data_IF_483174895342
#
_entry.id   IF_483174895342
#
_cell.length_a   1.000
_cell.length_b   1.000
_cell.length_c   1.000
_cell.angle_alpha   90.00
_cell.angle_beta   90.00
_cell.angle_gamma   90.00
#
_symmetry.space_group_name_H-M   'P 1'
#
loop_
_entity.id
_entity.type
_entity.pdbx_description
1 polymer ?
#
# COMPACT_ATOMS: atom_id res chain seq x y z
N UNK A 1 -48.91 -23.32 -7.80
CA UNK A 1 -47.68 -22.37 -7.27
C UNK A 1 -47.27 -21.65 -7.62
N UNK A 2 -47.43 -20.81 -6.53
CA UNK A 2 -46.96 -19.40 -6.57
C UNK A 2 -45.54 -19.38 -6.06
N UNK A 3 -44.33 -18.66 -6.89
CA UNK A 3 -43.16 -18.89 -6.91
C UNK A 3 -43.47 -17.30 -5.27
N UNK A 4 -41.92 -17.40 -4.55
CA UNK A 4 -42.17 -16.72 -3.53
C UNK A 4 -41.05 -15.29 -3.68
N UNK A 5 -41.42 -14.99 -4.43
CA UNK A 5 -40.54 -13.68 -5.16
C UNK A 5 -40.72 -13.14 -6.29
N UNK A 6 -41.89 -12.42 -6.73
CA UNK A 6 -42.29 -11.77 -7.75
C UNK A 6 -41.14 -10.71 -7.44
N UNK A 7 -40.35 -10.30 -8.85
CA UNK A 7 -39.86 -9.59 -9.02
C UNK A 7 -40.42 -8.34 -10.13
N UNK A 8 -40.58 -7.58 -9.17
CA UNK A 8 -41.09 -5.98 -9.39
C UNK A 8 -40.07 -5.58 -10.37
N UNK A 9 -40.09 -5.24 -11.87
CA UNK A 9 -38.89 -4.44 -12.65
C UNK A 9 -38.65 -2.83 -12.03
N UNK A 10 -37.38 -3.38 -11.51
CA UNK A 10 -37.43 -1.83 -11.21
C UNK A 10 -37.06 -0.87 -12.06
N UNK A 11 -37.85 0.65 -11.41
CA UNK A 11 -38.04 1.83 -12.27
C UNK A 11 -36.90 1.84 -13.12
N UNK A 12 -35.89 1.91 -13.20
CA UNK A 12 -34.32 1.63 -13.95
C UNK A 12 -34.64 0.56 -14.72
N UNK A 13 -34.98 -0.28 -14.51
CA UNK A 13 -35.12 -1.39 -16.00
C UNK A 13 -36.03 -0.86 -16.94
N UNK A 14 -37.18 -0.48 -16.57
CA UNK A 14 -37.96 0.18 -17.39
C UNK A 14 -37.65 1.58 -17.88
N UNK A 15 -36.94 2.27 -17.35
CA UNK A 15 -36.21 3.65 -17.87
C UNK A 15 -35.30 3.15 -19.28
N UNK A 16 -34.42 2.42 -18.84
CA UNK A 16 -33.18 1.26 -19.42
C UNK A 16 -33.88 0.97 -20.62
N UNK A 17 -35.08 0.33 -20.65
CA UNK A 17 -35.73 -0.42 -21.75
C UNK A 17 -36.14 0.63 -22.70
N UNK A 18 -36.51 1.60 -22.42
CA UNK A 18 -36.96 3.48 -22.92
C UNK A 18 -35.80 3.68 -23.61
N UNK A 19 -34.70 3.72 -22.77
CA UNK A 19 -33.51 4.42 -23.69
C UNK A 19 -32.58 3.92 -24.70
N UNK A 20 -32.81 2.47 -24.32
CA UNK A 20 -32.95 1.45 -26.07
C UNK A 20 -33.10 1.55 -26.83
N UNK A 21 -34.51 2.31 -27.00
CA UNK A 21 -35.07 2.66 -28.31
C UNK A 21 -34.68 3.95 -28.89
N UNK A 22 -33.76 4.63 -28.42
CA UNK A 22 -33.54 5.85 -28.62
C UNK A 22 -31.77 5.43 -28.78
N UNK A 23 -31.00 6.49 -29.62
CA UNK A 23 -30.22 6.54 -29.98
C UNK A 23 -28.87 6.99 -28.67
N UNK A 24 -28.06 6.47 -28.28
CA UNK A 24 -27.92 6.49 -27.04
C UNK A 24 -26.59 7.82 -26.83
N UNK A 25 -27.22 8.98 -26.24
CA UNK A 25 -26.42 10.39 -26.31
C UNK A 25 -25.45 10.46 -25.17
N UNK A 26 -24.45 11.24 -25.08
CA UNK A 26 -23.46 11.78 -24.05
C UNK A 26 -23.92 12.06 -22.60
N UNK A 27 -25.46 13.19 -22.78
CA UNK A 27 -25.86 13.11 -21.79
C UNK A 27 -26.43 11.69 -20.82
N UNK A 28 -26.66 10.33 -21.54
CA UNK A 28 -26.99 9.35 -20.68
C UNK A 28 -26.00 9.08 -19.56
N UNK A 29 -24.63 8.68 -20.23
CA UNK A 29 -23.90 8.60 -19.05
C UNK A 29 -23.81 9.76 -17.65
N UNK A 30 -23.93 10.78 -18.27
CA UNK A 30 -24.01 11.75 -16.76
C UNK A 30 -25.35 10.59 -15.95
N UNK A 31 -26.19 11.10 -16.64
CA UNK A 31 -27.45 10.07 -15.86
C UNK A 31 -27.25 8.48 -15.07
N UNK A 32 -26.79 7.36 -15.97
CA UNK A 32 -26.09 6.14 -15.48
C UNK A 32 -25.08 7.07 -14.02
N UNK A 33 -24.49 7.68 -14.46
CA UNK A 33 -23.27 8.00 -13.26
C UNK A 33 -24.26 8.39 -11.94
N UNK A 34 -25.00 9.42 -11.96
CA UNK A 34 -25.92 9.80 -11.06
C UNK A 34 -27.04 8.98 -10.35
N UNK A 35 -27.31 7.94 -11.40
CA UNK A 35 -27.91 7.07 -10.71
C UNK A 35 -27.28 5.92 -9.74
N UNK A 36 -26.23 5.67 -10.01
CA UNK A 36 -25.51 4.78 -9.39
C UNK A 36 -24.92 5.25 -8.10
N UNK A 37 -24.60 6.60 -7.97
CA UNK A 37 -24.44 7.61 -7.40
C UNK A 37 -25.44 7.85 -5.72
N UNK A 38 -26.51 7.58 -6.34
CA UNK A 38 -28.10 7.94 -5.74
C UNK A 38 -28.02 6.47 -5.09
N UNK A 39 -28.04 5.49 -5.88
CA UNK A 39 -28.46 3.74 -5.48
C UNK A 39 -27.56 3.11 -4.54
N UNK A 40 -26.02 3.93 -4.24
CA UNK A 40 -24.74 3.69 -3.45
C UNK A 40 -25.34 4.34 -2.50
N UNK A 41 -25.81 5.86 -2.13
CA UNK A 41 -25.98 6.57 -1.17
C UNK A 41 -27.08 5.96 -0.42
N UNK A 42 -28.30 5.50 -1.20
CA UNK A 42 -29.69 5.42 -0.73
C UNK A 42 -29.62 3.64 -0.29
N UNK A 43 -28.56 2.89 -0.13
CA UNK A 43 -27.98 1.75 -0.03
C UNK A 43 -28.84 1.42 1.27
N UNK A 44 -29.57 0.66 2.11
CA UNK A 44 -29.89 -0.03 3.08
C UNK A 44 -28.75 -0.31 4.25
N UNK A 45 -27.89 -1.26 3.42
CA UNK A 45 -26.87 -1.79 4.04
C UNK A 45 -26.03 -0.89 4.43
N UNK A 46 -25.48 0.06 3.97
CA UNK A 46 -24.66 1.10 4.32
C UNK A 46 -24.87 2.25 4.78
N UNK A 47 -26.14 2.62 5.01
CA UNK A 47 -27.07 3.34 6.05
C UNK A 47 -27.02 2.59 7.48
N UNK A 48 -27.40 1.32 7.55
CA UNK A 48 -27.34 0.83 8.97
C UNK A 48 -26.00 0.38 9.41
N UNK A 49 -24.31 0.37 8.84
CA UNK A 49 -23.32 0.71 9.12
C UNK A 49 -23.17 2.23 9.68
N UNK A 50 -23.65 2.83 9.13
CA UNK A 50 -23.19 4.60 9.92
C UNK A 50 -23.39 4.87 10.75
N UNK A 51 -22.31 5.08 11.75
CA UNK A 51 -21.51 4.88 12.81
C UNK A 51 -22.47 5.87 13.30
N UNK A 52 -22.80 6.23 14.52
CA UNK A 52 -23.57 7.23 15.34
C UNK A 52 -22.25 8.33 15.77
N UNK A 53 -22.56 9.39 15.07
CA UNK A 53 -21.59 10.53 15.33
C UNK A 53 -21.80 11.03 16.93
N UNK A 54 -20.47 10.66 17.77
CA UNK A 54 -20.66 11.55 18.74
C UNK A 54 -20.91 13.87 18.69
N UNK A 55 -22.04 13.21 19.64
CA UNK A 55 -22.09 15.08 19.54
C UNK A 55 -21.40 15.67 19.73
N UNK A 56 -19.97 15.16 20.37
CA UNK A 56 -19.37 16.01 21.06
C UNK A 56 -17.82 15.62 19.90
N UNK A 57 -16.54 15.92 19.98
CA UNK A 57 -15.63 15.91 18.98
C UNK A 57 -14.17 15.16 20.76
N UNK A 58 -13.80 14.35 20.24
CA UNK A 58 -12.57 14.15 20.99
C UNK A 58 -11.10 13.54 20.15
N UNK A 59 -10.01 13.30 20.66
CA UNK A 59 -8.96 12.90 20.11
C UNK A 59 -8.82 11.91 19.37
N UNK A 60 -9.51 10.92 19.08
CA UNK A 60 -9.66 9.85 18.60
C UNK A 60 -10.58 10.13 17.05
N UNK A 61 -11.55 10.95 17.55
CA UNK A 61 -12.43 10.90 15.94
C UNK A 61 -11.46 11.83 14.75
N UNK A 62 -11.34 10.58 13.77
CA UNK A 62 -10.60 10.48 12.44
C UNK A 62 -11.50 12.47 12.35
N UNK A 63 -10.67 13.28 11.55
CA UNK A 63 -11.10 14.25 10.87
C UNK A 63 -12.61 14.87 10.39
N UNK A 64 -13.64 14.86 10.85
CA UNK A 64 -14.74 15.10 10.64
C UNK A 64 -14.98 17.02 11.28
N UNK A 65 -15.58 17.43 9.90
CA UNK A 65 -15.60 19.01 9.81
C UNK A 65 -17.14 19.40 10.28
N UNK A 66 -17.99 18.63 10.65
CA UNK A 66 -19.42 18.88 10.90
C UNK A 66 -19.19 19.15 12.63
N UNK A 67 -18.62 19.47 13.22
CA UNK A 67 -18.36 19.34 14.78
C UNK A 67 -19.55 21.06 14.95
N UNK A 68 -20.78 20.99 15.52
CA UNK A 68 -21.21 22.04 16.32
C UNK A 68 -20.76 22.77 17.38
N UNK A 69 -20.01 22.47 18.14
CA UNK A 69 -19.19 22.55 19.21
C UNK A 69 -18.03 21.91 19.77
N UNK A 70 -17.25 23.03 19.06
CA UNK A 70 -15.67 22.54 19.63
C UNK A 70 -15.32 23.41 20.66
N UNK A 71 -14.78 23.02 22.16
CA UNK A 71 -14.61 23.34 23.44
C UNK A 71 -13.29 24.06 22.61
N UNK A 72 -12.65 25.07 23.42
CA UNK A 72 -11.36 25.84 22.87
C UNK A 72 -10.48 25.60 23.52
N UNK A 73 -10.56 24.91 24.43
CA UNK A 73 -9.27 23.80 25.22
C UNK A 73 -8.69 22.65 24.45
N UNK A 74 -9.60 22.28 23.95
CA UNK A 74 -9.60 21.42 22.89
C UNK A 74 -8.85 21.73 21.43
N UNK A 75 -9.65 23.13 21.08
CA UNK A 75 -8.87 23.23 19.29
C UNK A 75 -7.51 23.36 19.78
N UNK A 76 -7.07 24.41 21.42
CA UNK A 76 -5.55 24.61 21.44
C UNK A 76 -4.71 23.18 21.58
N UNK A 77 -5.26 22.06 22.11
CA UNK A 77 -4.38 20.58 22.48
C UNK A 77 -4.02 20.26 20.81
N UNK A 78 -5.55 20.54 19.79
CA UNK A 78 -5.31 19.94 18.36
C UNK A 78 -4.18 21.07 17.67
N UNK A 79 -4.32 22.20 17.85
CA UNK A 79 -3.59 23.19 17.24
C UNK A 79 -2.31 22.56 17.14
N UNK A 80 -1.98 22.56 18.23
CA UNK A 80 -0.66 22.02 19.18
C UNK A 80 0.18 20.88 18.67
N UNK A 81 -1.00 19.77 18.69
CA UNK A 81 -1.01 18.51 17.82
C UNK A 81 -0.37 18.41 16.32
N UNK A 82 -1.31 19.45 15.61
CA UNK A 82 -0.66 19.63 14.78
C UNK A 82 0.98 19.70 14.25
N UNK A 83 1.29 21.33 15.17
CA UNK A 83 2.57 21.71 14.68
C UNK A 83 3.34 20.37 15.21
N UNK A 84 3.05 19.92 16.29
CA UNK A 84 3.98 18.93 16.67
C UNK A 84 4.03 17.54 15.47
N UNK A 85 3.19 17.35 15.11
CA UNK A 85 3.26 16.43 13.90
C UNK A 85 4.13 16.56 12.63
N UNK A 86 3.75 17.93 12.35
CA UNK A 86 4.11 18.60 11.04
C UNK A 86 5.22 19.41 10.78
N UNK A 87 5.89 19.95 12.13
CA UNK A 87 7.32 20.70 12.06
C UNK A 87 8.53 20.02 13.23
N UNK A 88 8.24 18.59 13.81
CA UNK A 88 9.22 17.91 14.58
C UNK A 88 8.85 16.66 13.67
N UNK A 89 7.43 16.37 14.22
CA UNK A 89 7.77 14.32 13.75
C UNK A 89 7.69 14.31 12.48
N UNK A 90 6.80 14.94 11.18
CA UNK A 90 7.65 14.82 10.03
C UNK A 90 8.97 14.86 9.37
N UNK A 91 9.30 16.20 9.72
CA UNK A 91 10.80 16.21 9.22
C UNK A 91 11.86 15.08 10.13
N UNK A 92 11.86 14.55 10.76
CA UNK A 92 12.44 13.68 11.56
C UNK A 92 11.98 12.32 10.81
N UNK A 93 10.81 12.08 10.48
CA UNK A 93 10.63 10.67 9.54
C UNK A 93 11.76 10.57 8.61
N UNK A 94 11.38 11.57 7.62
CA UNK A 94 11.86 12.06 6.21
C UNK A 94 13.44 12.63 6.35
N UNK A 95 14.03 12.91 7.37
CA UNK A 95 15.61 12.41 7.63
C UNK A 95 15.80 11.23 7.87
N UNK A 96 15.28 10.41 8.42
CA UNK A 96 15.26 8.97 8.85
C UNK A 96 15.50 8.30 7.85
N UNK A 97 14.34 8.25 6.81
CA UNK A 97 13.94 7.75 5.19
C UNK A 97 14.66 8.55 4.64
N UNK A 98 15.14 9.39 4.55
CA UNK A 98 16.36 9.92 3.43
C UNK A 98 17.90 9.29 3.90
N UNK A 99 18.68 8.84 5.44
CA UNK A 99 19.47 8.21 5.89
C UNK A 99 18.98 7.01 5.64
N UNK A 100 17.86 6.27 5.44
CA UNK A 100 17.90 4.99 5.26
C UNK A 100 18.12 4.71 3.85
N UNK A 101 17.34 5.27 3.18
CA UNK A 101 17.74 5.30 1.85
C UNK A 101 19.17 5.28 1.11
N UNK A 102 19.77 6.84 1.66
CA UNK A 102 21.01 6.57 1.58
C UNK A 102 21.94 5.29 1.78
N UNK A 103 22.14 4.99 3.31
CA UNK A 103 22.79 4.04 3.85
C UNK A 103 22.36 2.81 3.18
N UNK A 104 21.44 2.29 2.28
CA UNK A 104 21.07 1.48 1.74
C UNK A 104 21.96 1.53 0.44
N UNK A 105 21.78 2.20 -0.31
CA UNK A 105 22.20 2.69 -1.68
C UNK A 105 23.83 2.46 -1.69
N UNK A 106 24.35 3.22 -0.60
CA UNK A 106 26.16 3.28 -0.41
C UNK A 106 26.56 1.97 0.00
N UNK A 107 25.82 1.23 1.09
CA UNK A 107 26.54 0.05 1.78
C UNK A 107 25.78 -1.32 0.44
N UNK A 108 24.68 -1.13 -0.46
CA UNK A 108 24.78 -1.86 -0.59
C UNK A 108 25.70 -2.24 -2.04
N UNK A 109 26.04 -0.62 -2.42
CA UNK A 109 27.19 -0.46 -4.09
C UNK A 109 28.61 -1.30 -3.37
N UNK A 110 28.70 -0.69 -1.86
CA UNK A 110 29.96 -0.90 -1.40
C UNK A 110 30.79 -2.49 -1.16
N UNK A 111 29.45 -3.46 -0.53
CA UNK A 111 29.36 -4.18 -0.75
C UNK A 111 29.60 -5.56 -2.04
N UNK A 112 28.88 -4.65 -3.20
CA UNK A 112 28.66 -5.25 -4.66
C UNK A 112 30.45 -5.34 -4.93
N UNK A 113 31.06 -4.57 -4.64
CA UNK A 113 32.68 -4.49 -5.10
C UNK A 113 33.40 -5.27 -4.48
N UNK A 114 32.59 -6.40 -3.41
CA UNK A 114 33.57 -7.22 -2.69
C UNK A 114 34.08 -8.46 -3.25
N UNK A 115 35.02 -9.28 -3.82
CA UNK A 115 34.71 -10.58 -3.69
C UNK A 115 33.66 -11.56 -3.36
N UNK A 116 33.16 -12.41 -4.09
CA UNK A 116 31.98 -13.25 -3.37
C UNK A 116 33.18 -14.16 -2.34
N UNK A 117 32.42 -13.69 -1.12
CA UNK A 117 33.54 -14.77 0.10
C UNK A 117 32.11 -14.58 1.35
N UNK A 118 32.44 -15.75 2.51
CA UNK A 118 31.92 -15.61 3.58
C UNK A 118 31.88 -14.07 4.26
N UNK A 119 32.75 -13.80 3.87
CA UNK A 119 32.64 -12.16 4.48
C UNK A 119 31.61 -11.07 3.77
N UNK A 120 31.36 -11.14 2.74
CA UNK A 120 30.70 -10.73 1.66
C UNK A 120 28.52 -11.11 1.66
N UNK A 121 28.59 -11.92 1.97
CA UNK A 121 27.35 -12.27 2.51
C UNK A 121 26.70 -11.98 3.98
N UNK A 122 27.66 -11.86 4.84
CA UNK A 122 27.76 -11.30 5.94
C UNK A 122 27.61 -10.03 6.11
N UNK A 123 28.44 -9.09 5.52
CA UNK A 123 28.48 -8.05 5.45
C UNK A 123 27.37 -7.51 4.79
N UNK A 124 26.49 -8.26 3.77
CA UNK A 124 25.36 -7.63 2.74
C UNK A 124 24.17 -8.27 3.35
N UNK A 125 24.08 -8.97 4.46
CA UNK A 125 23.02 -9.35 5.47
C UNK A 125 22.90 -8.36 6.27
N UNK A 126 23.88 -7.40 7.21
CA UNK A 126 24.36 -6.61 8.23
C UNK A 126 23.60 -5.39 7.66
N UNK A 127 23.89 -4.89 6.04
CA UNK A 127 23.64 -3.52 5.36
C UNK A 127 22.36 -3.93 5.48
N UNK A 128 21.74 -4.62 4.98
CA UNK A 128 20.07 -4.97 4.20
C UNK A 128 19.19 -4.86 5.72
N UNK A 129 19.39 -5.66 7.07
CA UNK A 129 18.81 -5.30 8.11
C UNK A 129 18.65 -4.03 8.62
N UNK A 130 19.96 -3.57 8.72
CA UNK A 130 20.37 -2.35 9.31
C UNK A 130 19.53 -0.74 8.32
N UNK A 131 19.95 -0.93 7.04
CA UNK A 131 18.57 -0.22 6.24
C UNK A 131 17.31 -0.68 6.76
N UNK A 132 16.84 -1.47 6.72
CA UNK A 132 15.54 -2.22 6.26
C UNK A 132 14.87 -2.04 8.09
N UNK A 133 15.76 -1.54 9.03
CA UNK A 133 15.30 -1.36 10.28
C UNK A 133 15.21 0.41 10.84
N UNK A 134 16.28 0.80 9.63
CA UNK A 134 16.10 2.45 9.51
C UNK A 134 14.82 3.16 9.22
N UNK A 135 14.44 2.22 7.91
CA UNK A 135 13.18 2.03 7.16
C UNK A 135 11.97 2.22 7.47
N UNK A 136 11.92 1.21 8.53
CA UNK A 136 10.72 0.36 9.40
C UNK A 136 10.65 1.62 10.38
N UNK A 137 11.78 2.25 10.87
CA UNK A 137 11.58 3.15 12.29
C UNK A 137 10.97 4.71 11.24
N UNK A 138 11.25 4.76 10.17
CA UNK A 138 11.22 5.92 9.64
C UNK A 138 9.60 5.95 9.17
N UNK A 139 9.19 5.13 8.77
CA UNK A 139 7.58 4.83 8.71
C UNK A 139 7.06 4.57 10.36
N UNK A 140 7.58 4.89 11.34
CA UNK A 140 6.81 4.79 12.86
C UNK A 140 6.19 3.19 12.98
N UNK A 141 7.19 2.58 11.98
CA UNK A 141 6.64 0.55 11.71
C UNK A 141 7.15 0.31 13.41
N UNK A 142 6.31 -0.41 14.37
CA UNK A 142 7.00 -1.39 15.17
C UNK A 142 6.84 -3.05 14.61
N UNK A 143 7.33 -3.60 14.44
CA UNK A 143 6.87 -5.44 13.65
C UNK A 143 7.06 -6.17 14.90
N UNK A 144 6.00 -6.74 15.27
CA UNK A 144 5.73 -8.10 16.03
C UNK A 144 5.71 -9.13 15.50
N UNK A 145 6.71 -10.20 15.63
CA UNK A 145 6.84 -12.00 15.20
C UNK A 145 6.16 -12.51 15.61
N UNK A 146 4.83 -12.72 15.63
CA UNK A 146 5.14 -14.52 15.73
C UNK A 146 4.73 -15.93 15.04
N UNK A 147 4.99 -16.81 16.03
CA UNK A 147 5.12 -18.24 15.47
C UNK A 147 6.42 -18.47 14.88
N UNK A 148 7.85 -17.58 15.42
CA UNK A 148 9.03 -17.91 14.66
C UNK A 148 9.71 -19.14 14.29
N UNK A 149 9.11 -20.24 14.90
CA UNK A 149 9.28 -21.84 15.09
C UNK A 149 9.43 -22.31 13.35
N UNK A 150 8.29 -21.52 13.14
CA UNK A 150 7.64 -21.78 11.05
C UNK A 150 8.35 -20.58 10.25
N UNK A 151 9.56 -19.87 10.82
CA UNK A 151 10.49 -19.18 9.55
C UNK A 151 10.68 -20.44 8.56
N UNK A 152 10.75 -19.68 7.05
CA UNK A 152 11.62 -20.37 6.72
C UNK A 152 13.08 -20.57 6.68
N UNK A 153 13.67 -21.92 6.82
CA UNK A 153 15.04 -22.35 6.87
C UNK A 153 15.81 -21.60 5.93
N UNK A 154 17.19 -22.26 5.64
CA UNK A 154 18.00 -21.82 4.56
C UNK A 154 17.37 -22.75 3.21
N UNK A 155 16.95 -22.22 2.21
CA UNK A 155 16.41 -22.37 0.98
C UNK A 155 15.30 -22.62 1.00
N UNK A 156 14.44 -21.73 2.05
CA UNK A 156 12.78 -22.34 2.55
C UNK A 156 11.90 -20.69 2.17
N UNK A 157 10.86 -20.96 0.71
CA UNK A 157 10.42 -19.61 0.55
C UNK A 157 9.25 -18.78 1.23
N UNK A 158 9.49 -17.95 1.42
CA UNK A 158 8.24 -17.08 2.19
C UNK A 158 7.35 -16.40 1.43
N UNK A 159 6.10 -16.47 1.50
CA UNK A 159 4.95 -16.04 0.49
C UNK A 159 3.90 -15.29 1.46
N UNK A 160 4.18 -14.04 0.77
CA UNK A 160 3.04 -12.89 1.81
C UNK A 160 1.90 -12.34 0.51
N UNK A 161 0.97 -12.37 1.16
CA UNK A 161 -0.34 -11.99 0.50
C UNK A 161 -0.61 -11.18 -0.50
N UNK A 162 0.80 -10.09 0.05
CA UNK A 162 0.76 -8.58 -0.65
C UNK A 162 2.04 -8.13 -0.28
N UNK A 163 2.63 -8.06 -1.67
CA UNK A 163 4.36 -7.42 -1.54
C UNK A 163 4.59 -6.49 -2.73
N UNK A 164 4.39 -5.16 -1.87
CA UNK A 164 4.73 -4.32 -2.15
C UNK A 164 6.28 -3.92 -1.56
N UNK A 165 6.97 -2.70 -2.23
CA UNK A 165 8.64 -2.23 -1.56
C UNK A 165 8.27 -1.97 0.17
N UNK A 166 7.24 -1.99 0.42
CA UNK A 166 7.18 -1.49 1.91
C UNK A 166 7.26 -2.99 3.12
N UNK A 167 6.16 -3.33 2.15
CA UNK A 167 6.20 -5.51 2.71
C UNK A 167 7.69 -6.27 2.69
N UNK A 168 8.32 -5.67 1.57
CA UNK A 168 9.65 -6.15 1.46
C UNK A 168 10.62 -5.95 2.40
N UNK A 169 10.81 -4.49 2.83
CA UNK A 169 11.49 -3.42 3.70
C UNK A 169 10.67 -4.54 5.58
N UNK A 170 9.58 -5.10 5.65
CA UNK A 170 9.09 -5.21 6.85
C UNK A 170 9.87 -6.63 6.50
N UNK A 171 9.61 -7.36 5.80
CA UNK A 171 10.17 -8.94 5.69
C UNK A 171 11.52 -9.16 6.32
N UNK A 172 12.52 -7.97 5.65
CA UNK A 172 13.63 -8.01 5.36
C UNK A 172 14.33 -7.10 7.16
N UNK A 173 13.28 -7.30 7.76
CA UNK A 173 13.68 -6.51 9.18
C UNK A 173 14.55 -7.64 9.77
N UNK A 174 13.57 -9.12 10.16
CA UNK A 174 14.02 -10.28 10.66
C UNK A 174 14.78 -11.09 10.16
N UNK A 175 15.38 -10.95 8.46
CA UNK A 175 16.35 -11.69 7.83
C UNK A 175 15.99 -11.02 6.61
N UNK A 176 17.69 -11.76 5.98
CA UNK A 176 17.81 -11.53 4.54
C UNK A 176 16.96 -11.78 3.55
N UNK A 177 16.15 -11.73 2.75
CA UNK A 177 15.48 -12.60 1.39
C UNK A 177 15.42 -12.19 0.29
N UNK A 178 15.97 -13.01 -0.58
CA UNK A 178 15.69 -12.87 -2.06
C UNK A 178 14.42 -12.36 -2.71
N UNK A 179 14.15 -11.60 -3.34
CA UNK A 179 13.10 -10.98 -3.46
C UNK A 179 12.87 -11.49 -5.05
N UNK A 180 11.28 -11.47 -5.40
CA UNK A 180 11.04 -11.24 -6.93
C UNK A 180 10.02 -10.27 -6.99
N UNK A 181 10.11 -9.45 -8.34
CA UNK A 181 9.08 -8.27 -8.65
C UNK A 181 9.81 -7.67 -10.01
N UNK A 182 8.46 -6.77 -10.32
CA UNK A 182 8.40 -6.06 -11.13
C UNK A 182 9.89 -5.08 -11.28
N UNK A 183 10.30 -5.00 -12.10
CA UNK A 183 11.58 -3.72 -12.22
C UNK A 183 10.35 -2.24 -12.64
N UNK A 184 11.09 -1.41 -11.78
CA UNK A 184 10.50 -0.17 -11.17
C UNK A 184 11.52 1.44 -12.17
N UNK A 185 10.87 1.92 -12.76
CA UNK A 185 11.69 3.14 -13.06
C UNK A 185 12.13 4.33 -10.98
N UNK A 186 12.91 5.51 -12.08
CA UNK A 186 12.90 6.39 -11.04
C UNK A 186 13.61 5.90 -9.70
N UNK A 187 13.23 6.60 -8.43
CA UNK A 187 14.09 6.14 -7.13
C UNK A 187 14.29 4.73 -7.11
N UNK A 188 12.74 4.11 -7.10
CA UNK A 188 12.60 2.51 -6.53
C UNK A 188 13.46 2.08 -7.78
N UNK A 189 13.71 2.56 -8.89
CA UNK A 189 14.87 2.04 -9.60
C UNK A 189 16.02 1.82 -9.20
N UNK A 190 16.09 2.86 -8.66
CA UNK A 190 17.97 3.22 -8.26
C UNK A 190 18.35 2.01 -7.23
N UNK A 191 17.02 1.87 -6.64
CA UNK A 191 17.14 1.06 -4.65
C UNK A 191 16.87 -0.14 -5.34
N UNK A 192 16.53 -0.71 -6.72
CA UNK A 192 16.57 -2.13 -6.83
C UNK A 192 17.91 -2.60 -7.66
N UNK A 193 18.52 -1.41 -8.35
CA UNK A 193 19.61 -1.30 -8.79
C UNK A 193 20.86 -1.76 -7.86
N UNK A 194 20.84 -1.10 -7.06
CA UNK A 194 21.73 -1.11 -5.86
C UNK A 194 21.49 -2.21 -4.96
N UNK A 195 20.46 -2.65 -4.62
CA UNK A 195 20.14 -4.06 -3.95
C UNK A 195 20.48 -5.47 -4.48
N UNK A 196 20.46 -5.62 -5.72
CA UNK A 196 20.98 -6.16 -6.54
C UNK A 196 22.46 -6.81 -6.47
N UNK A 197 23.11 -5.71 -6.64
CA UNK A 197 24.80 -5.86 -6.01
C UNK A 197 25.30 -6.79 -5.08
N UNK A 198 24.22 -7.26 -3.63
CA UNK A 198 24.29 -6.86 -2.40
C UNK A 198 23.97 -8.14 -2.57
N UNK A 199 22.36 -8.73 -2.94
CA UNK A 199 21.72 -9.83 -2.70
C UNK A 199 20.74 -10.23 -4.35
N UNK A 200 21.30 -11.48 -4.18
CA UNK A 200 20.41 -11.82 -5.69
C UNK A 200 18.91 -11.75 -5.77
N UNK A 201 18.27 -10.85 -6.16
CA UNK A 201 17.29 -10.42 -6.30
C UNK A 201 16.82 -10.49 -7.87
N UNK A 202 15.57 -11.20 -8.13
CA UNK A 202 15.24 -11.28 -9.23
C UNK A 202 14.37 -9.79 -10.09
N UNK A 203 14.19 -10.00 -10.88
CA UNK A 203 13.50 -8.77 -11.30
C UNK A 203 13.26 -8.78 -12.75
N UNK A 204 11.64 -8.69 -12.89
CA UNK A 204 10.81 -8.86 -14.44
C UNK A 204 10.67 -7.63 -14.88
N UNK A 205 10.89 -7.63 -16.51
CA UNK A 205 10.11 -6.47 -17.12
C UNK A 205 8.96 -6.58 -17.76
N UNK A 206 8.13 -5.79 -17.39
CA UNK A 206 6.66 -5.96 -17.74
C UNK A 206 6.34 -6.06 -19.22
N UNK A 207 7.30 -5.83 -20.10
CA UNK A 207 7.59 -5.63 -21.62
C UNK A 207 7.80 -7.14 -22.21
N UNK A 208 8.47 -7.81 -21.19
CA UNK A 208 8.91 -9.32 -21.69
C UNK A 208 7.98 -10.13 -21.52
N UNK A 209 6.88 -9.89 -20.61
CA UNK A 209 5.65 -10.96 -20.56
C UNK A 209 4.90 -11.05 -22.00
N UNK A 210 4.85 -9.84 -23.00
CA UNK A 210 4.65 -10.02 -24.06
C UNK A 210 5.27 -10.66 -25.52
N UNK A 211 6.26 -11.20 -24.78
CA UNK A 211 7.49 -11.89 -25.91
C UNK A 211 7.01 -13.48 -25.57
N UNK A 212 6.19 -13.85 -25.17
CA UNK A 212 5.57 -15.15 -24.97
C UNK A 212 5.30 -15.50 -26.38
N UNK A 213 4.88 -15.04 -27.67
CA UNK A 213 5.04 -15.54 -28.77
C UNK A 213 6.59 -15.88 -29.83
N UNK A 214 7.27 -15.30 -29.31
CA UNK A 214 8.33 -15.86 -29.38
C UNK A 214 8.91 -17.87 -29.15
N UNK A 215 8.62 -17.72 -27.88
CA UNK A 215 8.44 -18.99 -27.09
C UNK A 215 7.64 -20.49 -27.71
N UNK A 216 6.66 -19.86 -28.33
CA UNK A 216 5.71 -20.71 -29.06
C UNK A 216 5.75 -21.25 -30.70
N UNK A 217 7.31 -20.19 -31.26
CA UNK A 217 7.61 -20.73 -32.68
C UNK A 217 9.18 -22.09 -32.19
N UNK A 218 9.30 -22.54 -31.14
CA UNK A 218 9.81 -23.55 -31.33
C UNK A 218 9.68 -25.17 -31.37
#
# INVERSE_FOLDING_TARGET
>A
SKGIIERDETPMEKEIARLHRVDFEFSDIFYFCRKGFEAIVEDEVTQRFSSEELVSWNLLTRTNVNFHYISLRLTVVWVIGVIVRYCFLLPLRFTLAAIGITSMIVGTTMVGQLPNSSVKNYLSEVVHLTCSRILVRALSGTIHYHNKENKPQKGGICVANHTSPIDAIILTNDGCYAMVGQVHGGLMGVIQRATVKACPHVWFERSEIKDRHLVTKR
#
